data_IF_547581834972
#
_entry.id   IF_547581834972
#
_cell.length_a   1.000
_cell.length_b   1.000
_cell.length_c   1.000
_cell.angle_alpha   90.00
_cell.angle_beta   90.00
_cell.angle_gamma   90.00
#
_symmetry.space_group_name_H-M   'P 1'
#
loop_
_entity.id
_entity.type
_entity.pdbx_description
1 polymer ?
#
# COMPACT_ATOMS: atom_id res chain seq x y z
N UNK A 1 15.87 45.07 -28.20
CA UNK A 1 16.06 43.30 -28.54
C UNK A 1 15.02 43.06 -28.45
N UNK A 2 14.00 42.31 -29.55
CA UNK A 2 12.37 42.61 -29.86
C UNK A 2 11.77 41.11 -29.42
N UNK A 3 10.77 40.99 -28.47
CA UNK A 3 9.89 39.96 -28.16
C UNK A 3 9.24 40.03 -29.09
N UNK A 4 8.84 39.04 -30.20
CA UNK A 4 7.70 38.99 -30.91
C UNK A 4 6.17 38.39 -30.18
N UNK A 5 5.65 39.13 -29.35
CA UNK A 5 4.38 38.71 -29.27
C UNK A 5 3.55 37.80 -30.49
N UNK A 6 3.49 37.02 -30.57
CA UNK A 6 2.29 36.10 -31.24
C UNK A 6 1.48 35.85 -30.64
N UNK A 7 0.37 37.27 -30.71
CA UNK A 7 -0.75 37.40 -30.37
C UNK A 7 -2.04 36.69 -31.21
N UNK A 8 -1.62 35.38 -31.19
CA UNK A 8 -2.47 34.34 -31.93
C UNK A 8 -4.62 34.80 -31.89
N UNK A 9 -4.96 35.21 -32.87
CA UNK A 9 -6.59 35.77 -32.88
C UNK A 9 -7.30 34.61 -32.18
N UNK A 10 -8.51 34.44 -31.72
CA UNK A 10 -9.59 34.04 -30.99
C UNK A 10 -10.30 34.21 -31.68
N UNK A 11 -10.95 32.13 -31.67
CA UNK A 11 -11.51 31.79 -32.80
C UNK A 11 -12.69 32.76 -33.15
N UNK A 12 -13.58 33.66 -32.12
CA UNK A 12 -14.39 34.75 -32.77
C UNK A 12 -13.80 35.57 -33.61
N UNK A 13 -12.52 36.38 -32.93
CA UNK A 13 -11.77 37.20 -34.24
C UNK A 13 -11.78 36.39 -35.25
N UNK A 14 -11.01 35.07 -35.56
CA UNK A 14 -10.79 34.65 -36.95
C UNK A 14 -11.96 34.19 -37.34
N UNK A 15 -13.31 34.32 -37.01
CA UNK A 15 -14.58 33.79 -37.30
C UNK A 15 -15.54 34.98 -38.45
N UNK A 16 -15.16 36.30 -37.55
CA UNK A 16 -15.29 37.60 -37.54
C UNK A 16 -14.42 38.67 -38.37
N UNK A 17 -13.50 37.79 -38.51
CA UNK A 17 -11.87 38.55 -40.15
C UNK A 17 -12.16 37.84 -41.29
N UNK A 18 -12.72 36.43 -41.18
CA UNK A 18 -13.51 35.78 -42.60
C UNK A 18 -14.58 36.60 -42.85
N UNK A 19 -15.71 36.62 -41.96
CA UNK A 19 -16.84 37.81 -42.41
C UNK A 19 -16.74 39.11 -43.29
N UNK A 20 -15.64 40.00 -42.62
CA UNK A 20 -14.95 41.35 -42.67
C UNK A 20 -14.10 41.62 -44.16
N UNK A 21 -13.38 40.14 -44.19
CA UNK A 21 -12.07 40.24 -45.53
C UNK A 21 -12.80 39.84 -46.81
N UNK A 22 -13.63 38.99 -47.06
CA UNK A 22 -14.49 38.65 -48.11
C UNK A 22 -14.01 37.87 -49.18
N UNK A 23 -12.26 37.65 -48.58
CA UNK A 23 -11.36 36.86 -49.72
C UNK A 23 -10.84 35.93 -48.99
N UNK A 24 -11.36 34.37 -49.41
CA UNK A 24 -10.91 33.32 -48.80
C UNK A 24 -9.13 32.93 -48.81
N UNK A 25 -8.21 33.42 -48.67
CA UNK A 25 -6.76 33.87 -49.39
C UNK A 25 -6.17 33.57 -48.33
N UNK A 26 -5.72 32.45 -48.09
CA UNK A 26 -4.55 31.62 -47.39
C UNK A 26 -3.76 31.93 -45.91
N UNK A 27 -4.88 31.36 -45.20
CA UNK A 27 -4.40 30.67 -43.80
C UNK A 27 -4.42 29.28 -43.97
N UNK A 28 -3.19 28.13 -43.62
CA UNK A 28 -3.31 26.72 -43.95
C UNK A 28 -3.72 26.32 -42.67
N UNK A 29 -4.99 26.12 -43.13
CA UNK A 29 -5.67 25.33 -41.89
C UNK A 29 -5.17 23.78 -41.35
N UNK A 30 -4.22 23.31 -42.73
CA UNK A 30 -4.06 21.91 -42.26
C UNK A 30 -2.91 21.96 -41.71
N UNK A 31 -2.33 23.21 -41.08
CA UNK A 31 -1.32 23.01 -39.84
C UNK A 31 -1.35 23.80 -38.35
N UNK A 32 -2.96 23.92 -38.43
CA UNK A 32 -3.36 24.11 -36.72
C UNK A 32 -2.64 22.83 -35.72
N UNK A 33 -2.05 23.18 -34.64
CA UNK A 33 -1.47 22.13 -33.87
C UNK A 33 -3.08 22.08 -32.74
N UNK A 34 -3.50 20.96 -33.09
CA UNK A 34 -5.37 20.28 -32.15
C UNK A 34 -5.15 20.75 -30.80
N UNK A 35 -3.67 20.91 -30.38
CA UNK A 35 -3.01 20.77 -28.50
C UNK A 35 -3.28 22.02 -28.13
N UNK A 36 -3.41 22.74 -28.82
CA UNK A 36 -2.82 24.78 -28.28
C UNK A 36 -4.62 24.98 -28.43
N UNK A 37 -5.76 24.47 -28.62
CA UNK A 37 -6.64 24.91 -28.71
C UNK A 37 -7.28 25.11 -27.93
N UNK A 38 -8.33 26.14 -27.06
CA UNK A 38 -8.79 25.92 -25.59
C UNK A 38 -10.22 25.84 -26.27
N UNK A 39 -10.68 24.09 -25.80
CA UNK A 39 -12.05 23.71 -26.30
C UNK A 39 -13.64 24.61 -25.59
N UNK A 40 -12.95 25.36 -24.69
CA UNK A 40 -14.14 26.32 -23.97
C UNK A 40 -14.60 27.15 -24.89
N UNK A 41 -13.23 28.02 -25.56
CA UNK A 41 -13.39 29.27 -26.13
C UNK A 41 -14.04 29.24 -27.68
N UNK A 42 -13.69 27.83 -27.98
CA UNK A 42 -14.25 27.44 -29.55
C UNK A 42 -15.97 27.15 -29.30
N UNK A 43 -16.36 26.91 -27.42
CA UNK A 43 -17.95 25.88 -27.85
C UNK A 43 -18.22 27.26 -27.01
N UNK A 44 -18.02 28.34 -26.75
CA UNK A 44 -18.02 29.45 -25.54
C UNK A 44 -18.92 29.13 -24.96
N UNK A 45 -18.58 27.88 -23.96
CA UNK A 45 -19.16 27.55 -22.54
C UNK A 45 -18.53 27.39 -21.18
N UNK A 46 -18.89 27.95 -20.46
CA UNK A 46 -18.43 28.20 -19.12
C UNK A 46 -17.48 26.22 -18.53
N UNK A 47 -16.62 26.59 -17.61
CA UNK A 47 -16.20 25.40 -17.55
C UNK A 47 -16.80 24.04 -16.36
N UNK A 48 -17.76 24.66 -15.85
CA UNK A 48 -19.20 24.06 -15.07
C UNK A 48 -20.34 23.76 -16.14
N UNK A 49 -19.61 23.23 -17.75
CA UNK A 49 -20.88 22.93 -18.54
C UNK A 49 -21.72 21.76 -17.82
N UNK A 50 -22.92 21.53 -18.39
CA UNK A 50 -24.04 20.30 -18.22
C UNK A 50 -23.69 19.65 -19.67
N UNK A 51 -23.83 18.27 -19.43
CA UNK A 51 -23.88 17.65 -20.46
C UNK A 51 -24.94 18.13 -22.07
N UNK A 52 -25.88 18.39 -21.74
CA UNK A 52 -27.16 18.86 -22.66
C UNK A 52 -26.63 20.27 -22.92
N UNK A 53 -25.64 21.30 -22.44
CA UNK A 53 -25.09 22.57 -23.19
C UNK A 53 -24.19 22.15 -23.69
N UNK A 54 -23.20 21.42 -23.84
CA UNK A 54 -22.51 20.41 -24.72
C UNK A 54 -22.74 20.32 -25.72
N UNK A 55 -23.69 19.58 -25.88
CA UNK A 55 -24.78 18.68 -27.11
C UNK A 55 -25.34 19.48 -27.88
N UNK A 56 -25.89 20.66 -27.43
CA UNK A 56 -26.56 21.75 -28.06
C UNK A 56 -25.66 22.47 -28.65
N UNK A 57 -24.56 22.85 -28.03
CA UNK A 57 -23.50 23.66 -28.89
C UNK A 57 -22.81 22.98 -29.87
N UNK A 58 -22.47 21.52 -29.55
CA UNK A 58 -22.15 20.76 -30.52
C UNK A 58 -22.86 20.96 -31.99
N UNK A 59 -24.32 21.06 -31.55
CA UNK A 59 -25.04 20.70 -32.65
C UNK A 59 -25.26 21.88 -33.25
N UNK A 60 -25.28 23.10 -32.56
CA UNK A 60 -25.53 23.77 -33.62
C UNK A 60 -23.74 24.54 -34.40
N UNK A 61 -22.65 24.18 -33.88
CA UNK A 61 -21.06 24.41 -34.30
C UNK A 61 -21.60 23.27 -35.45
N UNK A 62 -21.75 22.41 -35.54
CA UNK A 62 -21.70 20.89 -36.28
C UNK A 62 -23.07 21.40 -37.46
N UNK A 63 -23.87 21.82 -37.58
CA UNK A 63 -24.84 22.14 -38.71
C UNK A 63 -24.01 23.32 -39.23
N UNK A 64 -23.43 24.87 -38.64
CA UNK A 64 -23.20 25.53 -39.71
C UNK A 64 -21.95 25.23 -39.89
N UNK A 65 -20.66 24.77 -39.82
CA UNK A 65 -19.53 24.07 -40.46
C UNK A 65 -19.81 23.07 -41.27
N UNK A 66 -20.68 22.11 -41.43
CA UNK A 66 -20.63 20.90 -42.11
C UNK A 66 -20.10 20.87 -43.83
N UNK A 67 -19.20 20.27 -43.96
CA UNK A 67 -18.79 20.21 -45.24
C UNK A 67 -20.28 20.39 -46.68
N UNK A 68 -20.80 19.42 -46.49
CA UNK A 68 -22.66 19.53 -47.23
C UNK A 68 -23.35 21.04 -47.14
N UNK A 69 -23.13 21.87 -46.36
CA UNK A 69 -23.89 23.11 -45.84
C UNK A 69 -23.29 24.24 -46.76
N UNK A 70 -23.62 25.22 -47.05
CA UNK A 70 -23.12 26.62 -47.89
C UNK A 70 -22.64 27.17 -47.27
N UNK A 71 -21.09 27.16 -47.01
CA UNK A 71 -20.13 28.04 -46.64
C UNK A 71 -19.79 26.81 -45.36
N UNK A 72 -19.51 25.89 -45.33
CA UNK A 72 -19.09 24.67 -44.35
C UNK A 72 -17.67 24.79 -45.40
N UNK A 73 -16.71 24.58 -44.04
CA UNK A 73 -15.51 23.33 -44.25
C UNK A 73 -15.08 22.61 -43.35
N UNK A 74 -14.32 21.00 -44.29
CA UNK A 74 -14.21 19.87 -43.27
C UNK A 74 -12.95 20.08 -42.48
N UNK A 75 -12.15 21.00 -42.31
CA UNK A 75 -10.90 20.98 -41.53
C UNK A 75 -11.28 21.99 -40.37
N UNK A 76 -12.74 22.72 -40.72
CA UNK A 76 -13.20 23.63 -39.03
C UNK A 76 -14.45 22.53 -38.44
N UNK A 77 -14.86 21.56 -39.08
CA UNK A 77 -15.63 20.82 -38.88
C UNK A 77 -14.81 19.50 -37.73
N UNK A 78 -13.45 19.17 -38.12
CA UNK A 78 -13.02 18.23 -37.76
C UNK A 78 -12.12 18.76 -36.32
N UNK A 79 -11.82 20.01 -36.32
CA UNK A 79 -11.83 20.71 -34.94
C UNK A 79 -12.64 20.62 -33.65
N UNK A 80 -13.74 20.97 -34.74
CA UNK A 80 -14.93 21.07 -33.56
C UNK A 80 -15.40 19.40 -32.67
N UNK A 81 -15.16 18.79 -34.05
CA UNK A 81 -15.29 17.47 -33.36
C UNK A 81 -14.50 17.00 -32.57
N UNK A 82 -13.26 17.32 -32.97
CA UNK A 82 -11.83 16.79 -31.58
C UNK A 82 -12.17 17.94 -30.12
N UNK A 83 -12.63 19.03 -30.42
CA UNK A 83 -12.93 19.90 -29.01
C UNK A 83 -13.69 19.21 -28.17
N UNK A 84 -15.39 18.83 -28.99
CA UNK A 84 -16.03 17.86 -28.57
C UNK A 84 -15.92 16.64 -27.69
N UNK A 85 -14.80 15.57 -28.30
CA UNK A 85 -14.22 14.88 -27.65
C UNK A 85 -14.10 15.14 -26.42
N UNK A 86 -12.23 16.31 -26.90
CA UNK A 86 -11.95 16.71 -25.54
C UNK A 86 -13.20 16.96 -24.48
N UNK A 87 -13.98 17.54 -24.71
CA UNK A 87 -14.31 18.18 -23.32
C UNK A 87 -15.70 17.25 -22.55
N UNK A 88 -15.97 15.74 -24.00
CA UNK A 88 -16.87 14.88 -23.73
C UNK A 88 -15.86 13.96 -22.78
N UNK A 89 -14.57 13.42 -22.89
CA UNK A 89 -14.07 12.94 -21.91
C UNK A 89 -13.88 13.50 -20.45
N UNK A 90 -13.62 14.82 -20.36
CA UNK A 90 -13.01 15.84 -19.19
C UNK A 90 -14.54 15.73 -18.29
N UNK A 91 -15.92 16.08 -18.98
CA UNK A 91 -17.21 15.57 -18.42
C UNK A 91 -17.13 14.43 -18.24
N UNK A 92 -16.74 13.39 -18.75
CA UNK A 92 -16.53 11.60 -17.77
C UNK A 92 -15.33 11.73 -17.20
N UNK A 93 -14.88 12.31 -16.82
CA UNK A 93 -13.74 12.23 -15.75
C UNK A 93 -13.84 12.71 -14.53
N UNK A 94 -15.12 14.20 -14.88
CA UNK A 94 -15.14 14.59 -13.63
C UNK A 94 -16.35 13.51 -12.88
N UNK A 95 -17.22 12.92 -13.60
CA UNK A 95 -18.26 12.10 -12.75
C UNK A 95 -17.50 10.72 -12.27
N UNK A 96 -16.40 10.27 -13.00
CA UNK A 96 -15.61 8.80 -12.54
C UNK A 96 -14.79 9.84 -11.21
N UNK A 97 -14.37 10.63 -11.06
CA UNK A 97 -13.50 11.45 -10.03
C UNK A 97 -13.86 11.98 -8.47
N UNK A 98 -14.76 10.27 -7.96
CA UNK A 98 -15.75 10.23 -6.70
C UNK A 98 -14.39 10.30 -5.85
N UNK A 99 -15.15 11.15 -4.25
CA UNK A 99 -14.70 11.21 -3.43
C UNK A 99 -14.19 9.79 -2.95
N UNK A 100 -13.27 9.69 -1.57
CA UNK A 100 -13.00 8.37 -1.43
C UNK A 100 -14.12 7.99 -0.30
N UNK A 101 -14.81 8.92 0.21
CA UNK A 101 -16.22 8.88 0.70
C UNK A 101 -17.14 8.20 0.11
N UNK A 102 -17.15 8.56 -0.82
CA UNK A 102 -18.45 8.09 -1.60
C UNK A 102 -17.93 6.95 -2.48
N UNK A 103 -16.71 6.61 -2.70
CA UNK A 103 -16.49 5.28 -3.40
C UNK A 103 -16.62 4.26 -2.10
N UNK A 104 -16.09 4.84 -0.66
CA UNK A 104 -16.62 3.59 0.47
C UNK A 104 -18.01 3.21 0.63
N UNK A 105 -18.92 4.78 -0.13
CA UNK A 105 -20.32 4.24 0.50
C UNK A 105 -21.23 3.17 -0.98
N UNK A 106 -20.34 3.68 -2.18
CA UNK A 106 -20.73 3.10 -2.96
C UNK A 106 -20.10 1.50 -2.95
N UNK A 107 -19.07 1.17 -2.31
CA UNK A 107 -18.85 -0.18 -2.53
C UNK A 107 -19.37 -0.99 -0.87
N UNK A 108 -20.04 -0.07 0.38
CA UNK A 108 -20.99 -0.32 1.12
C UNK A 108 -22.06 -1.26 0.42
N UNK A 109 -23.02 -0.25 -0.36
CA UNK A 109 -24.10 -0.14 -0.82
C UNK A 109 -23.87 -1.17 -2.12
N UNK A 110 -22.82 -1.70 -2.49
CA UNK A 110 -23.16 -2.57 -3.71
C UNK A 110 -22.86 -4.22 -3.17
N UNK A 111 -22.56 -4.24 -2.21
CA UNK A 111 -22.28 -5.66 -1.04
C UNK A 111 -23.20 -5.67 -0.31
N UNK A 112 -23.77 -4.51 0.60
CA UNK A 112 -25.44 -4.83 0.87
C UNK A 112 -26.15 -5.31 -0.41
N UNK A 113 -26.69 -4.50 -1.55
CA UNK A 113 -27.19 -5.79 -2.65
C UNK A 113 -26.98 -6.92 -3.00
N UNK A 114 -25.73 -7.42 -2.51
CA UNK A 114 -25.21 -8.57 -2.85
C UNK A 114 -25.84 -9.51 -1.66
N UNK A 115 -25.51 -9.35 -0.78
CA UNK A 115 -26.09 -10.30 0.99
C UNK A 115 -27.53 -10.31 0.66
N UNK A 116 -28.08 -9.21 0.43
CA UNK A 116 -29.56 -8.96 0.76
C UNK A 116 -30.26 -9.79 -0.73
N UNK A 117 -29.84 -10.84 -1.25
CA UNK A 117 -29.86 -10.99 -2.76
C UNK A 117 -30.92 -10.26 -3.79
N UNK A 118 -30.81 -8.96 -3.88
CA UNK A 118 -31.45 -7.71 -4.35
C UNK A 118 -30.97 -7.75 -5.80
N UNK A 119 -29.16 -8.29 -6.36
CA UNK A 119 -28.75 -8.58 -6.82
C UNK A 119 -28.03 -9.81 -6.87
N UNK A 120 -28.11 -10.61 -8.19
CA UNK A 120 -27.12 -11.56 -8.40
C UNK A 120 -25.57 -11.93 -7.42
N UNK A 121 -24.90 -12.16 -7.44
CA UNK A 121 -23.99 -12.02 -7.53
C UNK A 121 -22.95 -12.36 -8.57
N UNK A 122 -21.95 -11.00 -8.76
CA UNK A 122 -21.28 -11.47 -10.51
C UNK A 122 -20.71 -12.67 -10.77
N UNK A 123 -20.43 -13.81 -10.14
CA UNK A 123 -19.96 -14.89 -10.12
C UNK A 123 -20.92 -15.92 -10.98
N UNK A 124 -22.08 -15.40 -10.73
CA UNK A 124 -23.40 -16.25 -11.44
C UNK A 124 -23.65 -15.45 -12.26
N UNK A 125 -23.53 -14.16 -12.58
CA UNK A 125 -24.23 -13.73 -14.08
C UNK A 125 -23.36 -14.14 -15.16
N UNK A 126 -22.10 -14.25 -14.57
CA UNK A 126 -21.01 -15.22 -15.61
C UNK A 126 -21.74 -16.27 -16.81
N UNK A 127 -22.56 -17.06 -16.15
CA UNK A 127 -22.99 -18.78 -16.40
C UNK A 127 -24.57 -18.71 -17.45
N UNK A 128 -25.03 -17.30 -17.98
CA UNK A 128 -26.07 -17.97 -19.08
C UNK A 128 -25.26 -17.36 -20.36
N UNK A 129 -24.14 -17.57 -20.63
CA UNK A 129 -23.79 -17.18 -22.29
C UNK A 129 -22.95 -18.47 -22.99
N UNK A 130 -22.86 -19.56 -22.22
CA UNK A 130 -22.45 -21.00 -23.29
C UNK A 130 -22.95 -22.24 -22.84
N UNK A 131 -24.00 -22.73 -23.60
CA UNK A 131 -24.61 -23.96 -23.19
C UNK A 131 -23.95 -24.81 -24.29
N UNK A 132 -22.84 -25.27 -23.21
CA UNK A 132 -22.31 -26.30 -24.12
C UNK A 132 -21.45 -27.23 -22.94
N UNK A 133 -21.25 -28.75 -23.08
CA UNK A 133 -21.03 -29.61 -22.16
C UNK A 133 -19.98 -29.61 -21.68
N UNK A 134 -18.66 -28.50 -22.02
CA UNK A 134 -17.30 -28.53 -21.30
C UNK A 134 -16.60 -27.35 -20.89
N UNK A 135 -17.99 -26.61 -20.66
CA UNK A 135 -17.70 -24.80 -20.07
C UNK A 135 -17.22 -25.04 -18.20
N UNK A 136 -15.50 -24.69 -18.26
CA UNK A 136 -15.22 -24.64 -16.63
C UNK A 136 -15.66 -23.73 -16.21
N UNK A 137 -16.00 -24.11 -15.17
CA UNK A 137 -16.99 -23.54 -14.18
C UNK A 137 -16.08 -21.58 -13.97
N UNK A 138 -16.91 -20.91 -14.39
CA UNK A 138 -15.86 -19.30 -13.61
C UNK A 138 -14.71 -19.34 -12.69
N UNK A 139 -15.57 -19.42 -11.49
CA UNK A 139 -14.81 -20.03 -10.43
C UNK A 139 -13.70 -21.05 -10.24
N UNK A 140 -13.68 -21.86 -11.42
CA UNK A 140 -12.43 -23.09 -11.54
C UNK A 140 -11.61 -22.00 -12.17
N UNK A 141 -11.82 -21.32 -13.03
CA UNK A 141 -10.97 -20.88 -14.20
C UNK A 141 -10.37 -19.77 -13.82
N UNK A 142 -10.79 -18.97 -12.83
CA UNK A 142 -10.44 -17.77 -11.55
C UNK A 142 -9.57 -18.46 -10.81
N UNK A 143 -9.93 -19.38 -10.02
CA UNK A 143 -9.08 -19.66 -8.80
C UNK A 143 -7.76 -19.99 -9.52
N UNK A 144 -7.54 -20.99 -10.84
CA UNK A 144 -6.55 -21.57 -11.31
C UNK A 144 -5.83 -20.72 -11.82
N UNK A 145 -6.18 -19.40 -12.23
CA UNK A 145 -5.90 -18.33 -13.39
C UNK A 145 -4.95 -17.38 -12.10
N UNK A 146 -6.26 -17.32 -10.57
CA UNK A 146 -5.63 -16.85 -10.02
C UNK A 146 -4.18 -17.07 -9.19
N UNK A 147 -4.66 -18.02 -9.15
CA UNK A 147 -3.22 -19.35 -8.44
C UNK A 147 -1.97 -19.07 -8.71
N UNK A 148 -2.00 -19.28 -10.57
CA UNK A 148 -0.67 -19.15 -11.39
C UNK A 148 -0.19 -17.36 -11.45
N UNK A 149 -0.94 -16.67 -11.11
CA UNK A 149 -0.24 -15.07 -10.44
C UNK A 149 -0.62 -14.70 -9.03
N UNK A 150 -0.53 -15.31 -8.44
CA UNK A 150 -0.60 -14.92 -7.08
C UNK A 150 0.88 -15.03 -6.72
N UNK A 151 1.18 -13.88 -5.85
CA UNK A 151 2.73 -13.18 -5.54
C UNK A 151 2.46 -13.55 -4.67
N UNK A 152 3.52 -14.04 -4.28
CA UNK A 152 4.08 -14.75 -2.69
C UNK A 152 4.89 -13.81 -1.98
N UNK A 153 4.33 -13.37 -0.59
CA UNK A 153 5.46 -12.75 -0.26
C UNK A 153 5.67 -13.32 1.31
N UNK A 154 7.18 -13.58 1.38
CA UNK A 154 7.73 -14.04 2.49
C UNK A 154 7.73 -13.86 4.07
N UNK A 155 7.15 -12.56 3.60
CA UNK A 155 6.60 -11.80 4.94
C UNK A 155 5.27 -12.31 5.94
N UNK A 156 4.34 -12.90 4.59
CA UNK A 156 2.42 -12.95 4.89
C UNK A 156 2.33 -13.83 5.00
N UNK A 157 3.08 -14.75 4.59
CA UNK A 157 2.99 -16.46 4.16
C UNK A 157 3.41 -17.57 4.95
N UNK A 158 4.73 -16.64 5.57
CA UNK A 158 5.72 -17.28 6.31
C UNK A 158 4.75 -17.75 7.89
N UNK A 159 4.46 -18.41 8.43
CA UNK A 159 4.28 -18.48 9.94
C UNK A 159 4.64 -19.94 10.36
N UNK A 160 3.74 -19.92 11.79
CA UNK A 160 4.16 -21.55 12.44
C UNK A 160 3.36 -22.59 12.00
N UNK A 161 2.26 -22.33 11.19
CA UNK A 161 1.64 -23.28 10.52
C UNK A 161 2.47 -24.44 10.35
N UNK A 162 3.18 -25.26 9.76
CA UNK A 162 3.77 -26.26 9.48
C UNK A 162 4.12 -26.60 10.67
N UNK A 163 4.96 -25.72 12.27
CA UNK A 163 4.86 -26.16 13.48
C UNK A 163 3.53 -26.90 14.33
N UNK A 164 2.70 -26.43 13.73
CA UNK A 164 1.14 -26.29 14.36
C UNK A 164 0.53 -27.31 13.83
N UNK A 165 0.58 -27.95 12.82
CA UNK A 165 -0.06 -28.62 11.66
C UNK A 165 0.53 -30.41 12.62
N UNK A 166 2.22 -30.19 12.85
CA UNK A 166 2.02 -31.66 13.32
C UNK A 166 1.38 -32.09 14.94
N UNK A 167 0.44 -31.53 15.22
CA UNK A 167 -0.09 -31.91 16.44
C UNK A 167 -1.18 -32.89 16.46
N UNK A 168 -1.10 -33.99 16.86
CA UNK A 168 -1.92 -34.79 17.17
C UNK A 168 -3.59 -34.26 17.89
N UNK A 169 -4.49 -35.15 16.89
CA UNK A 169 -5.70 -34.90 17.46
C UNK A 169 -6.07 -35.74 19.26
N UNK A 170 -5.11 -36.15 19.35
CA UNK A 170 -5.00 -36.99 20.63
C UNK A 170 -4.65 -35.86 21.66
N UNK A 171 -5.01 -35.26 22.45
CA UNK A 171 -4.87 -34.38 23.32
C UNK A 171 -3.41 -35.21 24.13
N UNK A 172 -2.29 -35.28 24.10
CA UNK A 172 -1.40 -35.71 25.02
C UNK A 172 -1.85 -35.55 26.09
N UNK A 173 -1.64 -36.38 27.53
CA UNK A 173 -2.25 -36.05 28.57
C UNK A 173 -0.94 -35.42 28.94
N UNK A 174 -0.50 -34.54 28.93
CA UNK A 174 0.84 -33.89 29.78
C UNK A 174 0.65 -34.51 31.08
N UNK A 175 1.85 -34.88 31.77
CA UNK A 175 1.91 -35.77 33.21
C UNK A 175 2.12 -34.41 33.52
N UNK A 176 1.45 -33.89 34.42
CA UNK A 176 1.33 -32.27 35.28
C UNK A 176 1.92 -32.98 36.12
N UNK A 177 3.18 -33.55 36.55
CA UNK A 177 3.75 -33.43 38.19
C UNK A 177 2.92 -32.88 39.58
N UNK A 178 2.24 -33.24 40.10
CA UNK A 178 2.04 -32.48 41.42
C UNK A 178 3.44 -32.07 42.31
N UNK A 179 3.77 -30.71 41.60
CA UNK A 179 5.03 -30.25 42.46
C UNK A 179 5.50 -29.63 43.65
N UNK A 180 3.88 -29.07 43.88
CA UNK A 180 3.39 -28.77 45.06
C UNK A 180 2.70 -29.91 46.33
N UNK A 181 3.22 -29.86 47.18
CA UNK A 181 3.33 -30.99 48.12
C UNK A 181 2.75 -30.77 49.50
N UNK A 182 2.49 -29.25 49.40
CA UNK A 182 1.97 -28.84 50.89
C UNK A 182 0.75 -27.94 50.56
N UNK A 183 -0.16 -28.08 51.64
CA UNK A 183 -1.59 -26.99 51.33
C UNK A 183 -1.69 -25.80 51.40
N UNK A 184 -0.70 -25.28 51.63
CA UNK A 184 0.45 -23.82 52.07
C UNK A 184 1.54 -23.90 51.25
N UNK A 185 1.51 -22.52 50.64
CA UNK A 185 2.87 -22.64 49.81
C UNK A 185 3.06 -20.97 50.04
N UNK A 186 4.89 -20.67 50.50
CA UNK A 186 5.24 -19.70 50.99
C UNK A 186 5.37 -18.70 49.53
N UNK A 187 5.45 -18.11 49.82
CA UNK A 187 6.27 -16.62 48.30
C UNK A 187 7.59 -17.34 48.29
N UNK A 188 8.36 -17.70 49.47
CA UNK A 188 9.97 -18.42 49.22
C UNK A 188 9.91 -19.94 48.89
N UNK A 189 9.14 -20.32 49.12
CA UNK A 189 9.26 -22.11 48.67
C UNK A 189 8.27 -22.17 47.70
N UNK A 190 7.68 -21.29 47.07
CA UNK A 190 7.53 -20.71 45.47
C UNK A 190 8.57 -20.86 44.45
N UNK A 191 9.17 -19.83 44.87
CA UNK A 191 10.11 -19.01 44.04
C UNK A 191 11.58 -20.15 44.08
N UNK A 192 11.55 -21.11 44.62
CA UNK A 192 12.52 -21.84 44.98
C UNK A 192 12.59 -22.90 44.10
N UNK A 193 11.06 -23.58 44.16
CA UNK A 193 10.81 -24.54 43.14
C UNK A 193 10.46 -24.03 41.82
N UNK A 194 10.10 -22.81 41.67
CA UNK A 194 10.32 -22.01 39.92
C UNK A 194 11.76 -21.68 39.59
N UNK A 195 12.36 -21.98 40.47
CA UNK A 195 13.73 -20.84 39.81
C UNK A 195 14.43 -22.52 39.70
N UNK A 196 14.02 -23.55 40.49
CA UNK A 196 14.50 -24.86 40.19
C UNK A 196 14.35 -25.29 38.81
N UNK A 197 13.05 -25.21 38.57
CA UNK A 197 12.53 -25.90 37.72
C UNK A 197 12.01 -25.09 35.68
N UNK A 198 12.30 -23.75 36.26
CA UNK A 198 12.01 -23.20 35.56
C UNK A 198 13.83 -22.51 34.76
N UNK A 199 14.65 -23.20 34.23
CA UNK A 199 15.83 -22.51 34.54
C UNK A 199 16.09 -21.23 33.41
N UNK A 200 17.04 -20.37 34.07
CA UNK A 200 17.44 -19.29 32.93
C UNK A 200 17.95 -19.93 31.78
N UNK A 201 17.45 -19.16 30.44
CA UNK A 201 18.04 -19.62 29.40
C UNK A 201 20.15 -18.89 29.56
N UNK A 202 20.72 -19.75 29.96
CA UNK A 202 21.97 -19.16 29.69
C UNK A 202 23.21 -18.90 28.77
N UNK A 203 22.33 -18.18 27.63
CA UNK A 203 22.27 -17.70 26.31
C UNK A 203 23.50 -16.61 26.88
N UNK A 204 24.56 -16.73 26.25
CA UNK A 204 26.09 -16.21 26.29
C UNK A 204 25.41 -14.20 26.74
N UNK A 205 25.82 -14.09 27.48
CA UNK A 205 25.49 -12.18 27.60
C UNK A 205 26.31 -11.39 26.41
N UNK A 206 25.21 -11.10 25.49
CA UNK A 206 25.49 -10.47 24.31
C UNK A 206 25.06 -9.25 24.29
N UNK A 207 26.12 -8.14 24.93
CA UNK A 207 26.67 -6.96 25.17
C UNK A 207 26.04 -6.76 23.80
N UNK A 208 24.69 -6.04 23.58
CA UNK A 208 24.08 -5.03 22.40
C UNK A 208 24.28 -3.82 23.16
N UNK A 209 24.36 -2.92 21.96
CA UNK A 209 24.24 -1.37 21.93
C UNK A 209 22.38 -0.98 22.32
N UNK A 210 22.19 -0.08 23.00
CA UNK A 210 20.92 0.31 22.66
C UNK A 210 20.57 0.67 21.15
N UNK A 211 19.39 -0.23 20.85
CA UNK A 211 18.80 0.27 19.68
C UNK A 211 17.57 1.15 20.07
N UNK A 212 17.46 1.96 18.58
CA UNK A 212 16.65 3.21 19.11
C UNK A 212 15.21 2.52 18.96
N UNK A 213 14.29 3.09 19.71
CA UNK A 213 13.05 2.42 20.02
C UNK A 213 12.04 3.08 18.49
N UNK A 214 11.58 2.53 17.60
CA UNK A 214 10.65 3.09 16.89
C UNK A 214 9.43 3.44 18.01
N UNK A 215 9.62 5.01 17.78
CA UNK A 215 8.57 6.06 19.07
C UNK A 215 6.74 5.39 17.59
N UNK A 216 6.69 5.22 16.80
CA UNK A 216 5.56 5.31 16.06
C UNK A 216 5.09 4.04 15.42
N UNK A 217 4.91 2.99 16.95
CA UNK A 217 4.57 1.74 16.33
C UNK A 217 2.93 2.04 16.36
N UNK A 218 1.95 3.21 17.12
CA UNK A 218 0.99 3.80 16.95
C UNK A 218 0.49 3.32 15.22
N UNK A 219 1.64 3.63 14.62
CA UNK A 219 1.21 3.66 12.67
C UNK A 219 1.16 2.41 12.72
N UNK A 220 0.04 1.86 11.66
CA UNK A 220 0.31 0.56 11.03
C UNK A 220 1.03 0.99 9.81
N UNK A 221 2.32 0.31 9.52
CA UNK A 221 3.07 0.30 8.62
C UNK A 221 3.84 -1.36 8.73
N UNK A 222 4.34 -0.99 7.00
CA UNK A 222 5.50 -2.36 7.02
C UNK A 222 6.40 -2.01 6.34
N UNK A 223 7.90 -2.37 7.25
CA UNK A 223 8.57 -1.98 5.71
C UNK A 223 8.57 -2.70 4.93
N UNK A 224 9.19 -1.98 4.01
CA UNK A 224 9.25 -2.87 2.21
C UNK A 224 10.92 -3.75 2.00
N UNK A 225 10.42 -4.77 1.43
CA UNK A 225 11.55 -5.77 1.29
C UNK A 225 12.50 -6.23 2.78
N UNK A 226 11.84 -6.27 3.61
CA UNK A 226 12.64 -6.88 5.17
C UNK A 226 12.73 -8.14 4.83
N UNK A 227 13.66 -8.51 6.28
CA UNK A 227 13.77 -10.48 6.41
C UNK A 227 12.31 -10.67 6.84
N UNK A 228 11.95 -11.43 6.73
CA UNK A 228 10.64 -12.56 7.50
C UNK A 228 11.34 -13.04 8.91
N UNK A 229 10.28 -12.38 9.73
CA UNK A 229 10.68 -11.41 11.28
C UNK A 229 10.78 -13.12 11.68
N UNK A 230 11.58 -13.03 13.00
CA UNK A 230 11.90 -14.38 13.74
C UNK A 230 10.93 -14.09 15.09
N UNK A 231 10.23 -13.26 15.51
CA UNK A 231 9.55 -12.72 16.40
C UNK A 231 8.48 -12.23 15.88
N UNK A 232 7.11 -12.71 16.66
CA UNK A 232 6.29 -12.26 16.16
C UNK A 232 5.56 -11.61 17.35
N UNK A 233 5.95 -11.32 18.14
CA UNK A 233 6.02 -10.64 19.81
C UNK A 233 5.34 -9.79 19.81
N UNK A 234 4.65 -9.32 20.36
CA UNK A 234 3.75 -7.96 20.47
C UNK A 234 4.87 -7.18 21.53
N UNK A 235 5.41 -5.68 20.92
CA UNK A 235 5.69 -4.73 21.21
C UNK A 235 5.81 -4.37 22.75
N UNK A 236 6.18 -4.19 23.82
CA UNK A 236 5.77 -3.91 24.80
C UNK A 236 4.98 -2.44 25.51
N UNK A 237 4.78 -1.90 24.63
CA UNK A 237 3.89 -0.49 24.58
C UNK A 237 2.34 -1.16 24.68
N UNK A 238 1.60 -1.29 25.75
CA UNK A 238 0.36 -1.94 25.68
C UNK A 238 -0.23 -0.48 24.90
N UNK A 239 -1.15 -0.64 24.18
CA UNK A 239 -1.75 0.10 23.25
C UNK A 239 -2.81 -0.38 24.40
N UNK A 240 -3.80 0.90 25.02
CA UNK A 240 -4.81 1.16 25.61
C UNK A 240 -5.84 0.02 25.37
N UNK A 241 -6.53 -0.80 25.98
CA UNK A 241 -7.50 -2.38 25.23
C UNK A 241 -6.85 -3.05 24.96
N UNK A 242 -5.67 -3.67 24.10
CA UNK A 242 -4.75 -4.84 23.49
C UNK A 242 -4.01 -5.54 24.33
N UNK A 243 -4.27 -6.75 24.69
CA UNK A 243 -3.63 -7.59 25.40
C UNK A 243 -2.51 -7.61 24.69
N UNK A 244 -1.59 -8.06 25.56
CA UNK A 244 -0.07 -8.06 24.99
C UNK A 244 0.17 -9.92 24.65
N UNK A 245 0.91 -9.96 23.82
CA UNK A 245 1.36 -11.03 22.80
C UNK A 245 2.33 -11.61 22.81
N UNK A 246 3.02 -12.77 22.50
CA UNK A 246 4.01 -13.48 22.92
C UNK A 246 4.02 -14.00 21.42
N UNK A 247 5.42 -14.51 20.80
CA UNK A 247 5.39 -15.18 20.07
C UNK A 247 5.46 -16.80 20.20
N UNK A 248 4.75 -17.70 19.73
CA UNK A 248 4.64 -18.68 19.66
C UNK A 248 5.43 -20.14 19.68
N UNK A 249 6.82 -19.86 18.99
CA UNK A 249 8.15 -20.27 19.48
C UNK A 249 8.92 -19.89 20.81
N UNK A 250 8.73 -18.54 20.81
CA UNK A 250 9.16 -17.87 22.33
C UNK A 250 8.85 -18.93 23.43
N UNK A 251 7.35 -18.99 23.48
CA UNK A 251 6.48 -19.28 24.21
C UNK A 251 7.20 -20.65 25.00
N UNK A 252 6.94 -21.82 23.32
CA UNK A 252 7.65 -23.00 23.75
C UNK A 252 8.71 -22.98 24.27
N UNK A 253 9.87 -22.63 24.30
CA UNK A 253 10.89 -22.55 24.82
C UNK A 253 10.72 -22.92 26.45
N UNK A 254 9.74 -22.61 27.40
CA UNK A 254 9.90 -23.11 28.70
C UNK A 254 11.11 -22.27 29.65
N UNK A 255 11.87 -21.22 29.23
CA UNK A 255 12.73 -20.88 29.70
C UNK A 255 12.40 -19.43 30.09
N UNK A 256 13.27 -18.78 31.13
CA UNK A 256 12.96 -17.15 31.79
C UNK A 256 13.61 -16.64 30.91
N UNK A 257 12.73 -15.87 31.11
CA UNK A 257 13.51 -14.51 29.62
C UNK A 257 14.74 -13.85 30.82
N UNK A 258 14.19 -13.28 31.85
CA UNK A 258 15.43 -12.61 32.56
C UNK A 258 15.58 -13.25 34.12
N UNK A 259 17.00 -12.81 34.04
CA UNK A 259 17.35 -13.30 35.59
C UNK A 259 17.35 -12.04 36.77
N UNK A 260 16.87 -12.56 37.73
CA UNK A 260 16.43 -11.37 38.75
C UNK A 260 17.52 -11.18 39.61
N UNK A 261 18.80 -11.76 39.52
CA UNK A 261 19.99 -11.53 39.99
C UNK A 261 20.76 -10.42 39.53
N UNK A 262 20.77 -9.98 37.86
CA UNK A 262 21.12 -9.06 37.71
C UNK A 262 20.75 -7.49 37.92
N UNK A 263 19.20 -7.62 38.07
CA UNK A 263 18.42 -6.49 38.57
C UNK A 263 19.27 -5.78 40.14
N UNK A 264 19.47 -7.10 41.43
CA UNK A 264 19.91 -6.69 42.12
C UNK A 264 21.13 -6.10 42.53
N UNK A 265 22.48 -5.93 41.11
CA UNK A 265 23.65 -5.77 41.33
C UNK A 265 23.50 -4.27 40.40
N UNK A 266 22.25 -3.93 40.57
CA UNK A 266 22.38 -2.07 39.33
C UNK A 266 22.75 -1.73 40.77
N UNK A 267 23.17 -0.62 40.27
CA UNK A 267 23.63 0.45 41.50
C UNK A 267 22.59 1.59 41.54
N UNK A 268 21.87 1.54 42.82
CA UNK A 268 21.00 2.61 43.25
C UNK A 268 21.73 3.47 43.75
N UNK A 269 21.23 5.00 43.70
CA UNK A 269 21.01 6.44 44.23
C UNK A 269 20.26 6.93 44.91
N UNK A 270 20.96 7.14 46.14
CA UNK A 270 20.62 7.94 47.06
C UNK A 270 19.77 9.38 46.54
N UNK A 271 20.46 9.82 46.00
CA UNK A 271 19.64 11.21 45.05
C UNK A 271 19.78 11.41 43.82
N UNK A 272 18.75 12.54 43.20
CA UNK A 272 19.73 12.66 41.65
C UNK A 272 21.17 13.44 41.08
N UNK A 273 21.25 14.29 42.17
CA UNK A 273 22.77 14.77 42.29
C UNK A 273 23.88 13.77 41.83
N UNK A 274 23.68 12.74 42.62
CA UNK A 274 24.94 11.45 42.77
C UNK A 274 24.84 10.58 41.58
N UNK A 275 23.65 10.52 41.37
CA UNK A 275 23.09 10.26 39.51
C UNK A 275 23.97 10.66 38.54
N UNK A 276 23.28 11.86 38.71
CA UNK A 276 23.98 12.94 37.63
C UNK A 276 25.85 12.45 37.53
N UNK A 277 26.60 13.12 38.40
CA UNK A 277 27.75 13.34 38.73
C UNK A 277 28.10 11.31 38.23
N UNK A 278 27.62 10.15 38.69
CA UNK A 278 27.70 9.22 38.48
C UNK A 278 27.76 8.89 36.53
N UNK A 279 26.69 9.39 35.76
CA UNK A 279 26.43 9.79 34.85
C UNK A 279 27.38 10.89 34.11
N UNK A 280 27.94 11.97 34.31
CA UNK A 280 28.80 12.47 33.62
C UNK A 280 30.16 12.07 33.64
N UNK A 281 30.60 11.12 34.73
CA UNK A 281 31.77 10.30 35.11
C UNK A 281 31.87 9.18 33.50
N UNK A 282 30.65 8.93 33.57
CA UNK A 282 30.65 7.59 32.23
C UNK A 282 29.88 8.12 31.34
N UNK A 283 30.05 9.08 30.82
CA UNK A 283 29.73 10.04 29.54
C UNK A 283 31.05 10.53 28.77
N UNK A 284 31.95 10.78 29.50
CA UNK A 284 33.60 11.15 29.40
C UNK A 284 34.15 10.22 28.96
N UNK A 285 33.89 8.53 29.14
CA UNK A 285 34.48 7.36 28.50
C UNK A 285 34.77 7.43 27.36
N UNK A 286 35.97 7.35 26.77
CA UNK A 286 35.88 7.08 25.12
C UNK A 286 36.02 5.99 24.84
N UNK A 287 35.35 5.27 23.74
CA UNK A 287 35.24 3.86 23.13
C UNK A 287 36.73 3.14 22.79
N UNK A 288 36.96 2.11 23.20
CA UNK A 288 38.04 1.59 23.30
C UNK A 288 38.28 0.95 22.10
N UNK A 289 39.85 0.85 21.64
CA UNK A 289 40.04 0.54 19.75
C UNK A 289 39.13 -0.76 19.17
N UNK A 290 38.99 -1.45 20.67
CA UNK A 290 37.99 -2.70 20.26
C UNK A 290 36.15 -2.74 20.01
N UNK A 291 35.69 -1.47 20.99
CA UNK A 291 34.48 -1.29 20.75
C UNK A 291 34.13 -0.02 19.54
N UNK A 292 35.30 0.76 18.74
CA UNK A 292 35.87 1.47 17.73
C UNK A 292 35.58 0.36 16.55
N UNK A 293 36.50 -0.86 16.69
CA UNK A 293 36.06 -1.94 15.47
C UNK A 293 34.79 -2.62 15.31
N UNK A 294 34.08 -3.00 16.41
CA UNK A 294 32.97 -3.44 16.68
C UNK A 294 31.97 -2.22 15.94
N UNK A 295 32.10 -1.06 15.80
CA UNK A 295 30.99 -0.02 15.60
C UNK A 295 30.81 0.05 13.94
N UNK A 296 32.15 -0.06 13.47
CA UNK A 296 33.12 0.11 12.31
C UNK A 296 31.99 -1.49 11.24
N UNK A 297 32.86 -2.59 12.43
CA UNK A 297 32.00 -3.99 11.33
C UNK A 297 30.54 -3.30 11.39
N UNK A 298 29.76 -3.26 12.50
CA UNK A 298 28.81 -3.17 13.01
C UNK A 298 27.85 -1.70 11.60
N UNK A 299 28.51 -1.17 11.11
CA UNK A 299 28.13 0.01 9.98
C UNK A 299 28.33 -1.05 9.09
N UNK A 300 29.09 -1.53 8.48
CA UNK A 300 29.65 -2.64 7.64
C UNK A 300 28.12 -3.60 7.02
N UNK A 301 28.05 -4.18 8.23
CA UNK A 301 27.06 -5.18 8.38
C UNK A 301 25.51 -4.69 7.74
N UNK A 302 25.36 -3.42 8.58
CA UNK A 302 24.34 -2.73 8.33
C UNK A 302 24.42 -2.04 6.74
N UNK A 303 24.94 -1.79 6.15
CA UNK A 303 25.30 -1.37 4.89
C UNK A 303 24.68 -2.49 3.89
N UNK A 304 25.44 -3.84 4.11
CA UNK A 304 25.28 -5.21 3.08
C UNK A 304 24.14 -5.30 3.71
N UNK A 305 23.40 -5.02 4.82
CA UNK A 305 22.07 -5.68 5.12
C UNK A 305 20.90 -4.30 4.24
N UNK A 306 21.12 -3.34 3.88
CA UNK A 306 20.04 -2.44 3.33
C UNK A 306 20.33 -2.80 2.18
N UNK A 307 21.95 -3.01 1.35
CA UNK A 307 21.91 -4.07 0.22
C UNK A 307 21.01 -4.74 -0.23
N UNK A 308 20.92 -5.74 0.46
CA UNK A 308 20.12 -6.74 0.37
C UNK A 308 18.84 -6.61 0.50
N UNK A 309 18.26 -5.55 1.06
CA UNK A 309 16.69 -5.26 1.37
C UNK A 309 16.58 -4.60 0.12
N UNK A 310 17.27 -3.54 -0.17
CA UNK A 310 16.95 -3.22 -1.76
C UNK A 310 17.37 -4.69 -3.01
N UNK A 311 17.84 -4.98 -2.84
CA UNK A 311 17.92 -6.31 -4.32
C UNK A 311 16.08 -7.23 -4.15
N UNK A 312 16.00 -7.45 -2.53
CA UNK A 312 14.85 -8.00 -2.36
C UNK A 312 13.23 -7.54 -2.73
N UNK A 313 13.46 -5.97 -2.47
CA UNK A 313 12.62 -5.07 -3.25
C UNK A 313 12.31 -5.37 -4.47
N UNK A 314 14.00 -4.94 -4.97
CA UNK A 314 13.90 -4.90 -6.66
C UNK A 314 13.15 -6.39 -7.29
N UNK A 315 13.47 -7.53 -6.86
CA UNK A 315 13.36 -8.74 -7.09
C UNK A 315 11.47 -8.62 -6.61
N UNK A 316 11.15 -8.49 -5.97
CA UNK A 316 9.77 -8.78 -5.32
C UNK A 316 9.07 -7.19 -6.44
N UNK A 317 9.38 -6.63 -7.15
CA UNK A 317 8.64 -5.09 -7.44
C UNK A 317 8.86 -6.04 -9.26
N UNK A 318 9.88 -6.39 -9.70
CA UNK A 318 10.47 -7.57 -10.79
C UNK A 318 8.81 -8.67 -10.85
N UNK A 319 8.41 -9.32 -9.64
CA UNK A 319 8.08 -10.47 -9.36
C UNK A 319 6.23 -9.84 -9.91
N UNK A 320 6.29 -9.15 -9.14
CA UNK A 320 4.18 -8.25 -9.37
C UNK A 320 4.22 -7.93 -10.96
N UNK A 321 5.26 -7.01 -11.28
CA UNK A 321 5.27 -6.95 -12.83
C UNK A 321 5.26 -7.98 -14.00
N UNK A 322 6.16 -9.18 -13.21
CA UNK A 322 5.57 -10.68 -14.48
C UNK A 322 4.24 -10.60 -14.22
N UNK A 323 3.72 -11.07 -13.00
CA UNK A 323 2.68 -11.62 -12.43
C UNK A 323 1.02 -10.78 -12.97
N UNK A 324 1.43 -9.35 -12.90
CA UNK A 324 0.46 -8.41 -13.44
C UNK A 324 0.63 -8.79 -14.96
N UNK A 325 1.49 -8.44 -15.83
CA UNK A 325 1.11 -8.69 -17.32
C UNK A 325 0.58 -10.60 -17.65
N UNK A 326 1.13 -11.66 -16.88
CA UNK A 326 0.49 -12.52 -16.76
C UNK A 326 -1.21 -12.74 -16.52
N UNK A 327 -1.58 -12.04 -15.48
CA UNK A 327 -2.90 -11.66 -15.37
C UNK A 327 -3.61 -11.11 -16.49
N UNK A 328 -3.09 -9.83 -16.91
CA UNK A 328 -3.63 -9.35 -18.04
C UNK A 328 -3.97 -10.05 -19.27
N UNK A 329 -3.14 -11.33 -19.76
CA UNK A 329 -2.95 -12.41 -20.78
C UNK A 329 -4.13 -12.94 -20.69
N UNK A 330 -4.49 -13.73 -18.99
CA UNK A 330 -5.24 -14.90 -18.94
C UNK A 330 -6.48 -14.33 -18.61
N UNK A 331 -6.64 -12.78 -17.97
CA UNK A 331 -7.97 -12.69 -17.20
C UNK A 331 -8.87 -11.45 -18.02
N UNK A 332 -8.23 -10.74 -19.20
CA UNK A 332 -8.51 -9.68 -20.27
C UNK A 332 -8.74 -10.26 -21.43
N UNK A 333 -7.70 -11.30 -21.90
CA UNK A 333 -8.63 -12.24 -22.67
C UNK A 333 -9.28 -13.22 -23.43
#
# INVERSE_FOLDING_TARGET
MGAKSSRQYTYQQYYEAMKKSGQAANIDLKNINMETIDPYEVFNISKNFTWNELKETYRKLAISTHPDKPGGNKDIFNIITYCFEKLALEYKKRESDLSHMELKKQSSDFFDKIVNNKMPHPSIVNMNGREGDNAELFSQKFNRNFEKCKVYDDEMEFGYGKNMDESSKVREDIKIDKVIKKNKIDNKSFNDIFNSKVPINKQLVKYQEPEPLLLAKSLQFTELGNKRPDDYSSSSVKKTNSLSYSDYMKAHEGTRLIDTSIIKDMKEFKSVEEYEVYRDTKAKVELSAKELKQQELKKLREEKEEQMRLERLNKYDRNIELSYEKANRLFIR
#
